data_IF_539495202676
#
_entry.id   IF_539495202676
#
_cell.length_a   1.000
_cell.length_b   1.000
_cell.length_c   1.000
_cell.angle_alpha   90.00
_cell.angle_beta   90.00
_cell.angle_gamma   90.00
#
_symmetry.space_group_name_H-M   'P 1'
#
loop_
_entity.id
_entity.type
_entity.pdbx_description
1 polymer ?
#
# COMPACT_ATOMS: atom_id res chain seq x y z
N UNK A 1 36.84 -8.31 -16.94
CA UNK A 1 37.87 -7.81 -16.14
C UNK A 1 36.97 -5.97 -15.77
N UNK A 2 36.88 -5.41 -14.80
CA UNK A 2 36.82 -4.31 -14.57
C UNK A 2 36.68 -3.01 -15.26
N UNK A 3 35.42 -2.56 -15.12
CA UNK A 3 35.10 -1.02 -14.77
C UNK A 3 36.01 0.23 -15.32
N UNK A 4 35.42 1.59 -15.97
CA UNK A 4 36.02 2.82 -15.58
C UNK A 4 36.30 4.11 -16.48
N UNK A 5 35.53 4.69 -17.05
CA UNK A 5 36.08 6.20 -17.56
C UNK A 5 34.52 6.74 -17.58
N UNK A 6 33.56 7.00 -17.10
CA UNK A 6 32.51 7.87 -17.49
C UNK A 6 32.64 8.87 -16.69
N UNK A 7 33.39 9.20 -15.84
CA UNK A 7 33.86 10.66 -14.77
C UNK A 7 34.39 11.53 -15.72
N UNK A 8 34.31 12.33 -16.66
CA UNK A 8 35.09 13.27 -17.76
C UNK A 8 33.90 14.41 -17.84
N UNK A 9 32.41 14.51 -17.98
CA UNK A 9 31.78 15.50 -18.28
C UNK A 9 31.11 16.33 -17.56
N UNK A 10 31.39 16.16 -16.09
CA UNK A 10 30.69 17.01 -15.06
C UNK A 10 31.71 18.47 -14.51
N UNK A 11 32.66 18.37 -15.11
CA UNK A 11 34.25 19.16 -14.38
C UNK A 11 34.48 20.44 -15.38
N UNK A 12 34.06 20.50 -16.72
CA UNK A 12 34.38 21.77 -17.38
C UNK A 12 32.96 23.01 -17.91
N UNK A 13 32.23 22.40 -17.25
CA UNK A 13 31.43 23.84 -16.81
C UNK A 13 31.25 24.69 -15.55
N UNK A 14 32.52 25.36 -15.03
CA UNK A 14 32.30 26.38 -15.00
C UNK A 14 32.10 27.47 -15.74
N UNK A 15 31.63 28.46 -15.71
CA UNK A 15 31.60 29.39 -13.71
C UNK A 15 30.80 31.02 -14.04
N UNK A 16 29.04 30.66 -13.62
CA UNK A 16 28.49 31.97 -14.05
C UNK A 16 28.96 32.36 -12.44
N UNK A 17 29.62 33.07 -12.53
CA UNK A 17 29.71 34.31 -11.45
C UNK A 17 28.94 35.43 -11.83
N UNK A 18 27.95 35.63 -11.86
CA UNK A 18 27.27 36.84 -11.06
C UNK A 18 26.11 36.53 -10.11
N UNK A 19 26.88 37.60 -9.22
CA UNK A 19 25.75 38.21 -7.98
C UNK A 19 26.03 37.44 -6.70
N UNK A 20 26.97 37.40 -5.52
CA UNK A 20 27.20 37.48 -4.68
C UNK A 20 28.13 38.97 -3.87
N UNK A 21 27.06 39.68 -3.08
CA UNK A 21 27.54 40.94 -2.87
C UNK A 21 28.06 40.47 -1.02
N UNK A 22 29.42 40.30 -1.00
CA UNK A 22 29.71 40.16 0.44
C UNK A 22 29.91 41.75 1.40
N UNK A 23 29.08 41.64 2.16
CA UNK A 23 28.50 42.64 3.34
C UNK A 23 29.35 42.10 4.11
N UNK A 24 29.73 42.64 5.41
CA UNK A 24 30.43 42.68 6.47
C UNK A 24 29.60 42.11 7.65
N UNK A 25 30.18 41.88 8.72
CA UNK A 25 29.05 41.17 9.93
C UNK A 25 29.68 42.48 10.59
N UNK A 26 28.70 43.26 11.43
CA UNK A 26 28.61 43.86 12.80
C UNK A 26 27.49 44.78 13.22
N UNK A 27 26.43 44.01 14.10
CA UNK A 27 26.30 44.27 15.40
C UNK A 27 25.13 43.81 15.93
N UNK A 28 25.92 43.36 16.93
CA UNK A 28 24.30 42.74 18.19
C UNK A 28 23.14 43.95 18.24
N UNK A 29 23.08 44.36 17.91
CA UNK A 29 21.52 44.98 18.32
C UNK A 29 20.24 43.25 18.79
N UNK A 30 20.53 42.87 20.29
CA UNK A 30 20.00 42.10 21.03
C UNK A 30 19.33 42.94 21.44
N UNK A 31 17.83 43.02 20.50
CA UNK A 31 16.70 43.39 20.38
C UNK A 31 15.65 42.46 21.22
N UNK A 32 15.67 42.30 22.53
CA UNK A 32 14.54 41.52 23.02
C UNK A 32 13.28 41.36 22.65
N UNK A 33 12.93 40.82 21.27
CA UNK A 33 11.65 41.12 20.77
C UNK A 33 10.42 40.21 21.60
N UNK A 34 9.98 41.03 21.94
CA UNK A 34 8.51 40.63 22.60
C UNK A 34 7.92 39.53 22.30
N UNK A 35 8.49 38.41 21.96
CA UNK A 35 7.05 37.62 21.17
C UNK A 35 5.66 37.88 21.91
N UNK A 36 4.47 38.34 21.45
CA UNK A 36 3.51 37.89 22.12
C UNK A 36 3.30 36.57 22.04
N UNK A 37 3.76 35.59 23.43
CA UNK A 37 3.87 34.55 23.74
C UNK A 37 1.55 34.18 23.12
N UNK A 38 2.09 33.35 21.75
CA UNK A 38 0.67 33.14 21.15
C UNK A 38 0.32 32.19 22.29
N UNK A 39 -0.98 32.57 22.85
CA UNK A 39 -1.84 31.54 24.20
C UNK A 39 -1.63 30.19 23.45
N UNK A 40 -0.92 29.48 23.80
CA UNK A 40 -1.04 28.24 24.44
C UNK A 40 -2.44 27.40 23.36
N UNK A 41 -2.00 27.18 21.91
CA UNK A 41 -2.82 26.75 21.08
C UNK A 41 -2.66 25.47 21.77
N UNK A 42 -3.42 25.39 22.86
CA UNK A 42 -4.49 23.96 22.69
C UNK A 42 -5.32 23.75 21.29
N UNK A 43 -4.83 23.16 20.47
CA UNK A 43 -4.88 22.30 19.69
C UNK A 43 -5.80 21.23 20.52
N UNK A 44 -7.29 21.80 20.66
CA UNK A 44 -7.98 20.71 21.12
C UNK A 44 -8.04 19.76 20.29
N UNK A 45 -8.09 18.68 21.14
CA UNK A 45 -8.00 16.98 20.45
C UNK A 45 -9.29 17.32 19.22
N UNK A 46 -9.07 17.45 18.11
CA UNK A 46 -9.86 17.48 17.03
C UNK A 46 -9.90 15.83 16.23
N UNK A 47 -10.29 15.19 17.64
CA UNK A 47 -10.80 13.50 18.02
C UNK A 47 -9.92 12.82 16.08
N UNK A 48 -9.01 12.13 16.30
CA UNK A 48 -8.17 11.89 15.17
C UNK A 48 -9.46 11.09 14.54
N UNK A 49 -10.37 11.39 14.33
CA UNK A 49 -11.54 10.31 13.91
C UNK A 49 -11.11 9.85 12.27
N UNK A 50 -9.97 10.97 11.50
CA UNK A 50 -9.55 10.33 10.19
C UNK A 50 -8.98 9.37 10.77
N UNK A 51 -7.40 9.48 11.24
CA UNK A 51 -6.45 8.47 11.57
C UNK A 51 -6.87 6.96 12.52
N UNK A 52 -8.14 7.50 12.99
CA UNK A 52 -9.24 6.05 13.95
C UNK A 52 -10.12 5.45 13.12
N UNK A 53 -10.58 6.59 11.89
CA UNK A 53 -11.24 5.46 11.23
C UNK A 53 -10.79 5.01 9.62
N UNK A 54 -9.43 5.20 9.49
CA UNK A 54 -8.16 4.29 8.59
C UNK A 54 -7.71 3.39 9.60
N UNK A 55 -7.93 2.81 10.63
CA UNK A 55 -7.08 2.24 11.56
C UNK A 55 -8.52 1.35 11.59
N UNK A 56 -9.23 1.63 11.55
CA UNK A 56 -10.44 0.95 12.15
C UNK A 56 -10.90 0.04 11.05
N UNK A 57 -11.00 0.47 9.53
CA UNK A 57 -11.19 0.22 8.47
C UNK A 57 -10.11 -0.82 8.14
N UNK A 58 -8.83 -0.40 8.06
CA UNK A 58 -7.21 -1.49 7.98
C UNK A 58 -7.96 -2.92 8.94
N UNK A 59 -8.22 -2.52 10.03
CA UNK A 59 -8.67 -3.56 10.94
C UNK A 59 -9.70 -4.91 10.59
N UNK A 60 -10.85 -3.89 10.12
CA UNK A 60 -12.61 -4.26 9.52
C UNK A 60 -11.98 -5.12 8.44
N UNK A 61 -10.92 -4.59 7.23
CA UNK A 61 -10.75 -5.37 6.05
C UNK A 61 -9.76 -6.68 6.25
N UNK A 62 -8.76 -6.29 7.47
CA UNK A 62 -8.07 -7.48 8.03
C UNK A 62 -8.82 -8.70 8.35
N UNK A 63 -9.69 -8.26 9.58
CA UNK A 63 -10.48 -9.42 10.09
C UNK A 63 -11.40 -9.92 8.75
N UNK A 64 -12.16 -9.24 7.80
CA UNK A 64 -12.43 -9.91 6.56
C UNK A 64 -11.65 -10.99 5.84
N UNK A 65 -10.36 -10.35 5.28
CA UNK A 65 -9.46 -11.32 4.96
C UNK A 65 -9.22 -12.46 5.74
N UNK A 66 -9.05 -12.20 7.06
CA UNK A 66 -8.55 -13.52 7.80
C UNK A 66 -10.03 -14.42 7.85
N UNK A 67 -11.01 -14.00 7.81
CA UNK A 67 -12.76 -14.57 7.96
C UNK A 67 -12.78 -15.52 6.59
N UNK A 68 -12.65 -15.14 5.48
CA UNK A 68 -12.41 -15.48 4.21
C UNK A 68 -11.20 -16.35 4.24
N UNK A 69 -10.25 -16.33 4.61
CA UNK A 69 -9.28 -17.07 4.81
C UNK A 69 -9.94 -18.33 5.13
N UNK A 70 -10.01 -18.36 6.29
CA UNK A 70 -10.51 -19.30 6.98
C UNK A 70 -12.02 -20.12 6.84
N UNK A 71 -12.81 -19.25 5.83
CA UNK A 71 -14.18 -19.48 5.35
C UNK A 71 -13.35 -20.58 4.01
N UNK A 72 -12.55 -20.22 3.65
CA UNK A 72 -12.37 -20.96 2.13
C UNK A 72 -11.67 -22.29 2.72
N UNK A 73 -10.84 -22.54 3.62
CA UNK A 73 -10.12 -23.82 4.04
C UNK A 73 -11.50 -24.60 5.02
N UNK A 74 -12.17 -24.18 5.87
CA UNK A 74 -13.44 -24.64 6.25
C UNK A 74 -14.69 -25.21 6.02
N UNK A 75 -14.93 -24.49 4.09
CA UNK A 75 -15.74 -24.48 3.29
C UNK A 75 -15.82 -26.21 2.92
N UNK A 76 -17.18 -27.17 3.30
CA UNK A 76 -17.57 -28.14 2.72
C UNK A 76 -18.07 -28.37 0.85
N UNK A 77 -18.12 -27.51 0.74
CA UNK A 77 -18.55 -27.27 -0.12
C UNK A 77 -17.35 -26.52 -1.27
N UNK A 78 -17.13 -27.04 -2.46
CA UNK A 78 -16.31 -26.01 -3.21
C UNK A 78 -16.69 -25.50 -3.71
N UNK A 79 -18.14 -25.03 -3.97
CA UNK A 79 -18.66 -23.86 -4.32
C UNK A 79 -18.62 -22.73 -3.43
N UNK A 80 -18.81 -23.01 -1.98
CA UNK A 80 -18.66 -22.25 -1.14
C UNK A 80 -17.34 -22.03 -0.40
N UNK A 81 -16.43 -22.69 -1.08
CA UNK A 81 -14.85 -22.41 -0.51
C UNK A 81 -14.47 -21.40 -1.84
N UNK A 82 -15.04 -21.60 -3.08
CA UNK A 82 -14.65 -20.60 -4.29
C UNK A 82 -15.09 -19.01 -3.82
N UNK A 83 -16.69 -18.71 -3.30
CA UNK A 83 -17.37 -17.93 -3.05
C UNK A 83 -16.19 -17.07 -2.21
N UNK A 84 -15.60 -18.06 -0.82
CA UNK A 84 -15.07 -17.35 0.06
C UNK A 84 -13.53 -16.72 -0.58
N UNK A 85 -12.82 -17.25 -1.07
CA UNK A 85 -11.67 -16.80 -1.93
C UNK A 85 -11.74 -15.64 -2.96
N UNK A 86 -12.56 -15.54 -3.71
CA UNK A 86 -13.25 -14.23 -4.40
C UNK A 86 -13.33 -12.88 -3.33
N UNK A 87 -14.13 -13.29 -1.98
CA UNK A 87 -14.41 -12.40 -0.79
C UNK A 87 -12.97 -12.04 -0.47
N UNK A 88 -12.34 -12.98 -0.45
CA UNK A 88 -10.79 -12.47 0.16
C UNK A 88 -10.11 -11.82 -0.62
N UNK A 89 -10.00 -12.04 -1.90
CA UNK A 89 -9.13 -11.29 -3.01
C UNK A 89 -9.98 -9.70 -3.36
N UNK A 90 -10.84 -9.57 -3.12
CA UNK A 90 -11.80 -8.38 -2.55
C UNK A 90 -10.93 -7.42 -1.40
N UNK A 91 -11.16 -8.26 -0.50
CA UNK A 91 -10.98 -7.76 0.91
C UNK A 91 -9.42 -7.38 0.84
N UNK A 92 -8.20 -7.91 0.09
CA UNK A 92 -6.76 -7.72 0.38
C UNK A 92 -6.88 -6.45 -0.75
N UNK A 93 -7.75 -6.05 -1.80
CA UNK A 93 -7.90 -5.18 -2.69
C UNK A 93 -8.27 -3.71 -1.71
N UNK A 94 -9.00 -4.05 -1.07
CA UNK A 94 -9.58 -2.72 -0.47
C UNK A 94 -8.13 -2.52 0.66
N UNK A 95 -7.44 -3.08 1.10
CA UNK A 95 -6.64 -3.09 2.09
C UNK A 95 -5.16 -2.37 0.94
N UNK A 96 -4.89 -2.44 -0.37
CA UNK A 96 -3.86 -1.79 -0.74
C UNK A 96 -4.75 -0.45 -1.18
N UNK A 97 -5.75 -0.44 -1.44
CA UNK A 97 -6.21 1.06 -1.83
C UNK A 97 -6.22 2.05 -0.50
N UNK A 98 -6.44 0.99 0.97
CA UNK A 98 -5.85 2.27 2.08
C UNK A 98 -4.57 2.62 2.14
N UNK A 99 -3.77 1.74 1.73
CA UNK A 99 -2.27 2.01 1.84
C UNK A 99 -1.67 2.88 1.07
N UNK A 100 -2.55 3.55 -0.52
CA UNK A 100 -2.58 4.65 -1.53
C UNK A 100 -1.47 3.53 -2.77
N UNK A 101 -1.30 2.08 -2.43
CA UNK A 101 -0.99 1.22 -3.56
C UNK A 101 -2.20 1.00 -4.89
N UNK A 102 -2.49 1.86 -5.01
CA UNK A 102 -3.72 1.82 -6.41
C UNK A 102 -3.22 0.72 -7.59
N UNK A 103 -2.41 1.37 -7.63
CA UNK A 103 -1.54 0.32 -8.88
C UNK A 103 -1.67 -1.54 -8.79
N UNK A 104 -1.15 -1.42 -7.45
CA UNK A 104 -0.82 -2.79 -6.86
C UNK A 104 -2.01 -3.28 -6.68
N UNK A 105 -3.30 -2.62 -6.05
CA UNK A 105 -4.58 -2.83 -6.18
C UNK A 105 -5.65 -3.32 -7.36
N UNK A 106 -5.49 -2.57 -8.26
CA UNK A 106 -5.65 -2.89 -9.79
C UNK A 106 -5.15 -4.60 -10.53
N UNK A 107 -3.65 -4.63 -10.24
CA UNK A 107 -3.58 -6.16 -10.23
C UNK A 107 -3.58 -6.95 -9.41
N UNK A 108 -4.15 -6.79 -8.14
CA UNK A 108 -4.69 -7.77 -7.45
C UNK A 108 -6.06 -8.34 -8.14
N UNK A 109 -7.16 -7.64 -8.65
CA UNK A 109 -8.06 -7.67 -8.99
C UNK A 109 -7.95 -8.23 -10.10
N UNK A 110 -7.23 -7.76 -11.27
CA UNK A 110 -6.94 -8.27 -12.68
C UNK A 110 -6.11 -9.47 -12.77
N UNK A 111 -5.69 -9.66 -11.33
CA UNK A 111 -4.28 -11.09 -11.97
C UNK A 111 -4.82 -12.41 -10.81
N UNK A 112 -4.98 -11.60 -9.86
CA UNK A 112 -5.49 -12.58 -8.26
C UNK A 112 -7.40 -12.89 -9.02
N UNK A 113 -8.06 -12.10 -8.53
CA UNK A 113 -9.30 -12.23 -8.97
C UNK A 113 -9.61 -13.12 -10.45
N UNK A 114 -9.65 -12.37 -11.53
CA UNK A 114 -9.79 -12.94 -12.90
C UNK A 114 -8.69 -13.99 -13.38
N UNK A 115 -7.28 -14.18 -12.94
CA UNK A 115 -6.37 -15.08 -13.81
C UNK A 115 -6.57 -16.29 -12.93
N UNK A 116 -5.78 -16.02 -11.88
CA UNK A 116 -5.54 -16.99 -10.83
C UNK A 116 -6.95 -17.87 -10.49
N UNK A 117 -7.45 -16.43 -9.56
CA UNK A 117 -9.37 -17.32 -9.38
C UNK A 117 -10.32 -18.05 -10.34
N UNK A 118 -9.72 -17.79 -12.13
CA UNK A 118 -10.85 -18.00 -12.36
C UNK A 118 -9.88 -19.77 -12.93
N UNK A 119 -8.57 -19.84 -12.64
CA UNK A 119 -7.67 -21.16 -13.04
C UNK A 119 -8.22 -22.02 -12.26
N UNK A 120 -8.15 -21.33 -10.57
CA UNK A 120 -8.59 -21.95 -9.64
C UNK A 120 -10.04 -22.70 -9.47
N UNK A 121 -10.92 -21.89 -10.51
CA UNK A 121 -12.29 -22.44 -10.37
C UNK A 121 -12.47 -23.59 -11.55
N UNK A 122 -11.58 -23.55 -12.61
CA UNK A 122 -11.77 -24.24 -13.74
C UNK A 122 -11.11 -25.57 -13.40
N UNK A 123 -9.78 -25.49 -12.44
CA UNK A 123 -9.06 -26.85 -11.81
C UNK A 123 -10.05 -27.39 -10.79
N UNK A 124 -10.80 -27.24 -9.97
CA UNK A 124 -11.99 -27.79 -9.02
C UNK A 124 -13.24 -27.94 -10.03
N UNK A 125 -13.44 -27.72 -10.54
CA UNK A 125 -14.36 -28.39 -11.37
C UNK A 125 -13.91 -29.46 -12.11
N UNK A 126 -12.81 -29.27 -13.08
CA UNK A 126 -12.21 -30.43 -14.07
C UNK A 126 -11.97 -31.60 -12.73
N UNK A 127 -11.34 -31.53 -11.58
CA UNK A 127 -10.63 -32.39 -11.24
C UNK A 127 -12.31 -33.28 -10.16
N UNK A 128 -13.31 -32.40 -10.02
CA UNK A 128 -14.45 -33.22 -9.75
C UNK A 128 -15.35 -33.96 -10.26
N UNK A 129 -15.02 -34.32 -11.46
CA UNK A 129 -15.81 -35.18 -12.26
C UNK A 129 -14.82 -36.35 -12.19
N UNK A 130 -13.63 -36.98 -12.13
CA UNK A 130 -12.68 -37.68 -12.50
C UNK A 130 -13.26 -38.63 -11.16
N UNK A 131 -13.57 -38.18 -10.60
CA UNK A 131 -13.70 -39.44 -8.49
C UNK A 131 -15.51 -40.07 -9.04
N UNK A 132 -15.77 -40.09 -9.60
CA UNK A 132 -17.43 -40.97 -10.09
C UNK A 132 -17.07 -41.90 -11.11
N UNK A 133 -16.02 -42.14 -11.48
CA UNK A 133 -15.64 -43.20 -12.30
C UNK A 133 -15.10 -44.63 -12.54
N UNK A 134 -14.27 -44.44 -10.82
CA UNK A 134 -13.46 -45.34 -10.38
C UNK A 134 -14.04 -46.69 -9.30
N UNK A 135 -15.56 -46.66 -9.41
CA UNK A 135 -16.51 -47.32 -8.59
C UNK A 135 -17.09 -47.71 -9.37
N UNK A 136 -17.00 -48.05 -10.86
CA UNK A 136 -17.50 -49.08 -12.14
C UNK A 136 -16.77 -50.18 -12.34
N UNK A 137 -15.62 -51.16 -11.25
CA UNK A 137 -14.80 -52.21 -11.76
C UNK A 137 -15.06 -52.77 -10.30
#
# INVERSE_FOLDING_TARGET
>A
MHHGHVSCLVFIKKPLMLNWPSEPPRSATSEPRRQPRKPLQKEMPEMDVASAAETGVFFLFAAITLGGALGLIFAQRVAHSMLSLIFCFMAVSGIFILLGAEFLAAIQILVYLASVGLVVLFGIMLTRRQILEEDFE
#
